data_IF_870162913331
#
_entry.id   IF_870162913331
#
_cell.length_a   1.000
_cell.length_b   1.000
_cell.length_c   1.000
_cell.angle_alpha   90.00
_cell.angle_beta   90.00
_cell.angle_gamma   90.00
#
_symmetry.space_group_name_H-M   'P 1'
#
loop_
_entity.id
_entity.type
_entity.pdbx_description
1 polymer ?
#
# COMPACT_ATOMS: atom_id res chain seq x y z
N UNK A 1 -12.84 13.38 11.91
CA UNK A 1 -12.58 13.05 10.82
C UNK A 1 -11.46 14.29 10.33
N UNK A 2 -10.06 13.89 10.05
CA UNK A 2 -9.48 15.45 10.09
C UNK A 2 -9.28 15.35 8.72
N UNK A 3 -8.93 16.59 8.07
CA UNK A 3 -9.18 16.96 6.68
C UNK A 3 -7.57 17.34 6.30
N UNK A 4 -7.17 16.92 5.54
CA UNK A 4 -5.43 17.36 4.91
C UNK A 4 -5.97 18.47 3.78
N UNK A 5 -4.88 19.49 4.08
CA UNK A 5 -4.34 21.04 3.43
C UNK A 5 -3.35 20.94 2.46
N UNK A 6 -3.18 21.44 1.45
CA UNK A 6 -2.32 21.79 0.61
C UNK A 6 -2.94 23.38 0.51
N UNK A 7 -1.72 24.12 -0.74
CA UNK A 7 -1.97 25.79 -0.73
C UNK A 7 -3.53 26.14 -1.34
N UNK A 8 -3.90 25.08 -2.56
CA UNK A 8 -5.39 25.38 -2.79
C UNK A 8 -6.25 24.29 -2.58
N UNK A 9 -5.58 23.07 -1.81
CA UNK A 9 -7.04 22.00 -1.43
C UNK A 9 -7.00 21.41 -0.20
N UNK A 10 -8.53 20.99 -0.28
CA UNK A 10 -8.78 20.44 1.29
C UNK A 10 -9.39 19.09 0.81
N UNK A 11 -8.75 18.19 1.29
CA UNK A 11 -8.86 16.42 0.92
C UNK A 11 -8.88 15.76 1.79
N UNK A 12 -9.67 14.77 1.77
CA UNK A 12 -9.38 13.43 2.68
C UNK A 12 -9.27 12.15 1.98
N UNK A 13 -8.76 11.26 1.51
CA UNK A 13 -8.75 10.85 0.87
C UNK A 13 -8.16 9.20 1.02
N UNK A 14 -9.16 8.16 1.18
CA UNK A 14 -9.33 6.56 1.55
C UNK A 14 -9.22 5.68 0.75
N UNK A 15 -8.73 5.23 -0.24
CA UNK A 15 -8.10 3.91 -0.62
C UNK A 15 -7.71 2.81 -0.22
N UNK A 16 -8.75 1.47 -0.95
CA UNK A 16 -8.40 0.27 -0.83
C UNK A 16 -7.74 -0.08 -1.91
N UNK A 17 -6.57 -0.30 -1.81
CA UNK A 17 -5.80 -1.30 -2.59
C UNK A 17 -5.29 -2.82 -2.25
N UNK A 18 -5.92 -3.25 -3.48
CA UNK A 18 -5.04 -4.86 -3.70
C UNK A 18 -4.79 -5.58 -5.16
N UNK A 19 -3.47 -5.88 -4.66
CA UNK A 19 -2.54 -6.47 -5.56
C UNK A 19 -2.22 -8.13 -5.79
N UNK A 20 -1.86 -8.48 -6.81
CA UNK A 20 -1.84 -9.62 -6.79
C UNK A 20 -0.51 -10.02 -7.47
N UNK A 21 0.34 -11.25 -7.32
CA UNK A 21 1.17 -11.62 -7.95
C UNK A 21 1.19 -12.62 -9.52
N UNK A 22 1.80 -12.13 -10.16
CA UNK A 22 1.77 -12.32 -11.52
C UNK A 22 1.35 -13.78 -11.53
N UNK A 23 -0.16 -14.56 -12.46
CA UNK A 23 -0.32 -15.50 -12.68
C UNK A 23 -0.95 -15.93 -11.23
N UNK A 24 -1.11 -15.34 -10.15
CA UNK A 24 -1.36 -15.96 -8.98
C UNK A 24 -1.07 -17.13 -8.35
N UNK A 25 0.05 -16.98 -8.36
CA UNK A 25 1.14 -18.16 -7.98
C UNK A 25 0.87 -18.34 -6.11
N UNK A 26 1.04 -19.42 -5.61
CA UNK A 26 0.86 -19.20 -4.10
C UNK A 26 2.52 -19.08 -3.65
N UNK A 27 3.16 -18.04 -3.99
CA UNK A 27 4.65 -18.10 -3.82
C UNK A 27 4.73 -16.76 -2.47
N UNK A 28 4.11 -16.29 -1.93
CA UNK A 28 3.79 -15.35 -0.46
C UNK A 28 3.96 -16.32 0.41
N UNK A 29 4.97 -16.83 1.02
CA UNK A 29 5.37 -16.88 1.83
C UNK A 29 5.60 -16.29 3.91
N UNK A 30 5.84 -16.35 4.60
CA UNK A 30 5.85 -15.78 5.66
C UNK A 30 7.26 -15.11 5.26
N UNK A 31 8.82 -15.44 4.85
CA UNK A 31 9.80 -14.54 4.74
C UNK A 31 9.72 -13.39 3.55
N UNK A 32 8.90 -13.87 2.06
CA UNK A 32 8.73 -12.97 1.63
C UNK A 32 7.48 -11.97 1.94
N UNK A 33 6.46 -12.75 2.53
CA UNK A 33 5.71 -11.36 2.90
C UNK A 33 6.48 -10.31 4.05
N UNK A 34 7.15 -11.20 4.79
CA UNK A 34 7.50 -10.02 5.94
C UNK A 34 8.54 -8.73 4.93
N UNK A 35 8.97 -9.66 4.36
CA UNK A 35 10.33 -8.51 3.20
C UNK A 35 9.09 -7.47 2.44
N UNK A 36 7.82 -8.09 1.75
CA UNK A 36 7.16 -7.26 1.14
C UNK A 36 6.57 -6.54 1.76
N UNK A 37 5.93 -6.12 3.19
CA UNK A 37 5.91 -5.29 3.92
C UNK A 37 7.06 -3.90 4.41
N UNK A 38 7.89 -4.94 4.53
CA UNK A 38 9.16 -3.71 4.95
C UNK A 38 9.16 -2.55 3.29
N UNK A 39 9.09 -3.59 2.16
CA UNK A 39 9.53 -2.52 1.06
C UNK A 39 8.30 -1.90 0.40
N UNK A 40 7.43 -2.19 0.95
CA UNK A 40 5.94 -1.78 0.64
C UNK A 40 6.09 -0.09 1.47
N UNK A 41 6.25 -0.16 2.76
CA UNK A 41 6.44 1.35 3.50
C UNK A 41 7.91 2.14 2.75
N UNK A 42 9.17 1.71 2.33
CA UNK A 42 9.94 2.09 1.72
C UNK A 42 9.70 3.09 0.51
N UNK A 43 8.74 2.32 -0.64
CA UNK A 43 8.83 2.55 -1.89
C UNK A 43 7.73 3.53 -1.85
N UNK A 44 6.39 3.14 -1.49
CA UNK A 44 4.93 3.68 -1.40
C UNK A 44 5.29 4.96 -0.79
#
# INVERSE_FOLDING_TARGET
MELDRNQHSVYLLNYHLVMVVKYRRKVINDEISEYLKHRFVVVG
#
